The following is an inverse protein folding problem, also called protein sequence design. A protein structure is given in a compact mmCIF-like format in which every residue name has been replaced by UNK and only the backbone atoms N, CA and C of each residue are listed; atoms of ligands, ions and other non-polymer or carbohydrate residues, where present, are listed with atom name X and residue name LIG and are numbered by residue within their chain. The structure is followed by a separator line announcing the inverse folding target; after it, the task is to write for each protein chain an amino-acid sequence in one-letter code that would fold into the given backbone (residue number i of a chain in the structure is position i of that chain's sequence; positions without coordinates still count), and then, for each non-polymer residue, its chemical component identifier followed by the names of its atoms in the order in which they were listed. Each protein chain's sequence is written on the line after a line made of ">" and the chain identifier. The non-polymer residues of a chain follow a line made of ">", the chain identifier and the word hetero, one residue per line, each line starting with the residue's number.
data_IF_094149797809
#
_entry.id   IF_094149797809
#
_cell.length_a   1.000
_cell.length_b   1.000
_cell.length_c   1.000
_cell.angle_alpha   90.00
_cell.angle_beta   90.00
_cell.angle_gamma   90.00
#
_symmetry.space_group_name_H-M   'P 1'
#
loop_
_entity.id
_entity.type
_entity.pdbx_description
1 polymer ?
#
# COMPACT_ATOMS: atom_id res chain seq x y z
N UNK A 1 0.90 -1.06 -15.12
CA UNK A 1 -0.88 -1.74 -15.19
C UNK A 1 -1.44 -1.89 -14.07
N UNK A 2 -2.41 -1.32 -14.45
CA UNK A 2 -3.74 -1.17 -13.18
C UNK A 2 -4.09 -2.73 -13.10
N UNK A 3 -3.75 -3.37 -12.44
CA UNK A 3 -4.57 -4.43 -11.82
C UNK A 3 -5.96 -3.84 -11.06
N UNK A 4 -7.02 -4.22 -11.70
CA UNK A 4 -8.19 -4.19 -10.68
C UNK A 4 -8.29 -4.92 -9.25
N UNK A 5 -8.84 -4.15 -8.36
CA UNK A 5 -8.78 -4.81 -7.08
C UNK A 5 -9.17 -6.26 -7.72
N UNK A 6 -10.50 -6.47 -8.54
CA UNK A 6 -10.44 -8.00 -8.80
C UNK A 6 -9.97 -8.72 -9.14
N UNK A 7 -8.49 -8.67 -9.50
CA UNK A 7 -7.55 -9.75 -9.56
C UNK A 7 -6.44 -9.75 -9.13
N UNK A 8 -6.57 -9.26 -7.70
CA UNK A 8 -5.70 -8.55 -6.50
C UNK A 8 -5.39 -10.29 -6.18
N UNK A 9 -4.74 -11.42 -5.42
CA UNK A 9 -4.47 -12.19 -4.73
C UNK A 9 -3.10 -12.50 -3.93
N UNK A 10 -3.45 -13.25 -2.92
CA UNK A 10 -2.60 -13.54 -1.97
C UNK A 10 -1.23 -14.18 -2.96
N UNK A 11 0.22 -13.75 -2.51
CA UNK A 11 1.29 -14.54 -2.77
C UNK A 11 1.64 -15.15 -1.81
N UNK A 12 2.67 -16.35 -2.01
CA UNK A 12 3.23 -17.14 -1.52
C UNK A 12 3.95 -16.21 -0.14
N UNK A 13 4.83 -15.48 -0.07
CA UNK A 13 5.03 -14.20 1.11
C UNK A 13 3.77 -14.39 2.31
N UNK A 14 2.78 -13.62 1.33
CA UNK A 14 1.47 -13.23 1.93
C UNK A 14 0.82 -14.50 3.35
N UNK A 15 1.13 -15.85 2.18
CA UNK A 15 0.81 -17.07 3.12
C UNK A 15 1.09 -17.33 4.21
N UNK A 16 3.30 -17.30 3.95
CA UNK A 16 3.70 -17.36 4.73
C UNK A 16 3.74 -16.34 6.09
N UNK A 17 3.34 -14.90 5.75
CA UNK A 17 2.93 -14.27 7.09
C UNK A 17 2.09 -14.57 7.79
N UNK A 18 0.89 -14.82 7.12
CA UNK A 18 -0.17 -15.96 7.73
C UNK A 18 0.16 -17.07 8.89
N UNK A 19 0.93 -17.28 8.13
CA UNK A 19 1.48 -19.17 9.00
C UNK A 19 2.30 -18.40 9.55
N UNK A 20 3.30 -17.56 9.76
CA UNK A 20 4.04 -16.74 10.66
C UNK A 20 3.45 -16.18 12.19
N UNK A 21 2.20 -15.69 11.67
CA UNK A 21 1.04 -14.95 12.75
C UNK A 21 0.56 -16.12 13.54
N UNK A 22 -0.02 -17.57 12.95
CA UNK A 22 -0.51 -18.51 13.80
C UNK A 22 1.18 -19.19 14.86
N UNK A 23 2.23 -19.10 14.43
CA UNK A 23 3.20 -19.39 15.26
C UNK A 23 3.22 -18.81 16.08
N UNK A 24 3.23 -17.56 15.75
CA UNK A 24 3.40 -16.14 16.84
C UNK A 24 2.58 -16.23 18.07
N UNK A 25 1.37 -16.37 17.62
CA UNK A 25 0.13 -16.17 18.76
C UNK A 25 -0.28 -17.27 19.36
N UNK A 26 0.24 -18.61 18.66
CA UNK A 26 -0.50 -20.03 19.22
C UNK A 26 0.46 -21.06 19.52
N UNK A 27 2.08 -20.83 19.12
CA UNK A 27 2.97 -21.58 19.78
C UNK A 27 2.83 -22.58 18.32
N UNK A 28 3.70 -23.63 18.80
CA UNK A 28 3.76 -24.97 18.22
C UNK A 28 4.43 -26.12 18.98
N UNK A 29 3.26 -27.46 19.07
CA UNK A 29 1.96 -27.39 18.38
C UNK A 29 0.60 -25.97 18.82
N UNK A 30 -0.18 -25.28 17.94
CA UNK A 30 -1.04 -24.25 18.11
C UNK A 30 -2.25 -24.61 18.92
N UNK A 31 -2.29 -23.79 20.13
CA UNK A 31 -2.85 -24.15 21.40
C UNK A 31 -3.27 -22.43 22.24
N UNK A 32 -4.61 -22.39 21.90
CA UNK A 32 -5.44 -21.57 22.61
C UNK A 32 -5.77 -21.74 24.43
N UNK A 33 -4.75 -21.87 25.24
CA UNK A 33 -4.80 -22.13 26.64
C UNK A 33 -6.30 -21.60 27.47
N UNK A 34 -6.44 -20.49 27.11
CA UNK A 34 -7.53 -19.66 27.56
C UNK A 34 -8.99 -20.78 27.25
N UNK A 35 -9.04 -20.91 25.78
CA UNK A 35 -10.15 -21.82 25.28
C UNK A 35 -10.09 -22.88 25.84
N UNK A 36 -9.12 -23.46 25.68
CA UNK A 36 -8.63 -25.11 25.81
C UNK A 36 -9.43 -25.62 27.60
N UNK A 37 -8.74 -24.65 27.99
CA UNK A 37 -8.56 -24.59 29.74
C UNK A 37 -10.66 -24.61 30.42
N UNK A 38 -11.00 -23.07 29.63
CA UNK A 38 -12.80 -22.88 29.96
C UNK A 38 -13.65 -23.16 29.27
N UNK A 39 -13.10 -23.82 27.94
CA UNK A 39 -14.54 -24.60 27.14
C UNK A 39 -13.84 -25.98 26.70
N UNK A 40 -13.06 -26.99 27.22
CA UNK A 40 -12.97 -28.37 26.53
C UNK A 40 -13.60 -29.30 26.10
N UNK A 41 -14.95 -28.83 26.31
CA UNK A 41 -15.84 -29.55 25.47
C UNK A 41 -16.72 -28.36 23.85
N UNK A 42 -16.21 -27.38 23.76
CA UNK A 42 -16.99 -26.19 23.23
C UNK A 42 -16.91 -26.50 21.44
N UNK A 43 -18.20 -27.07 21.02
CA UNK A 43 -18.17 -27.45 19.71
C UNK A 43 -19.44 -26.66 19.40
N UNK A 44 -20.12 -25.55 19.60
CA UNK A 44 -21.12 -24.67 20.31
C UNK A 44 -20.62 -23.72 18.66
N UNK A 45 -21.90 -23.82 17.25
CA UNK A 45 -21.90 -22.59 16.56
C UNK A 45 -21.97 -21.30 17.31
N UNK A 46 -20.86 -20.41 17.00
CA UNK A 46 -20.85 -18.83 17.08
C UNK A 46 -21.39 -18.20 16.06
N UNK A 47 -22.07 -16.68 16.21
CA UNK A 47 -21.99 -15.69 15.11
C UNK A 47 -20.92 -14.88 16.07
N UNK A 48 -20.31 -14.09 15.13
CA UNK A 48 -19.28 -13.18 15.64
C UNK A 48 -19.18 -11.83 14.61
N UNK A 49 -19.18 -10.44 15.16
CA UNK A 49 -19.37 -9.18 14.15
C UNK A 49 -18.39 -8.69 14.29
N UNK A 50 -17.27 -8.45 13.32
CA UNK A 50 -16.31 -7.53 13.33
C UNK A 50 -16.87 -6.43 13.12
N UNK A 51 -16.53 -5.17 13.79
CA UNK A 51 -17.02 -3.69 13.50
C UNK A 51 -16.08 -2.72 13.78
N UNK A 52 -16.03 -1.53 13.06
CA UNK A 52 -15.15 -0.21 13.61
C UNK A 52 -15.43 0.65 14.49
N UNK A 53 -14.54 0.86 15.33
CA UNK A 53 -14.79 0.91 16.47
C UNK A 53 -14.09 2.89 16.43
N UNK A 54 -13.58 3.02 14.90
CA UNK A 54 -12.91 4.87 14.84
C UNK A 54 -14.23 5.61 14.77
N UNK A 55 -14.05 6.43 15.26
CA UNK A 55 -14.97 7.64 15.24
C UNK A 55 -15.20 8.40 14.10
N UNK A 56 -14.50 8.14 12.77
CA UNK A 56 -14.48 8.46 11.28
C UNK A 56 -14.12 7.20 10.82
N UNK A 57 -14.81 7.64 9.47
CA UNK A 57 -14.59 6.21 8.69
C UNK A 57 -13.73 5.82 8.14
N UNK A 58 -13.83 4.24 8.26
CA UNK A 58 -12.23 3.77 7.89
C UNK A 58 -12.79 3.43 5.69
N UNK A 59 -11.48 2.67 5.31
CA UNK A 59 -11.79 2.31 3.78
C UNK A 59 -11.52 0.77 4.63
N UNK A 60 -12.03 0.00 3.83
CA UNK A 60 -11.99 -1.45 4.45
C UNK A 60 -11.38 -2.49 3.25
N UNK A 61 -9.93 -3.27 3.78
CA UNK A 61 -8.79 -3.47 3.41
C UNK A 61 -8.70 -4.79 3.93
N UNK A 62 -8.76 -5.91 3.47
CA UNK A 62 -8.00 -7.52 3.45
C UNK A 62 -8.87 -8.56 3.75
N UNK A 63 -10.08 -8.27 3.21
CA UNK A 63 -11.30 -9.17 2.69
C UNK A 63 -10.78 -10.87 2.56
N UNK A 64 -9.60 -10.79 1.32
CA UNK A 64 -9.10 -12.08 0.78
C UNK A 64 -7.85 -12.79 2.28
N UNK A 65 -7.48 -11.95 3.05
CA UNK A 65 -6.59 -12.12 4.26
C UNK A 65 -7.44 -12.91 5.42
N UNK A 66 -8.93 -12.37 5.48
CA UNK A 66 -9.51 -13.24 6.60
C UNK A 66 -9.78 -14.29 5.77
N UNK A 67 -10.43 -14.83 4.80
CA UNK A 67 -11.00 -16.14 4.01
C UNK A 67 -9.36 -16.69 4.56
N UNK A 68 -7.88 -16.64 4.37
CA UNK A 68 -7.34 -17.12 4.27
C UNK A 68 -6.72 -17.70 5.62
N UNK A 69 -6.97 -16.90 6.61
CA UNK A 69 -7.44 -17.21 8.11
C UNK A 69 -8.04 -18.37 8.03
N UNK A 70 -9.30 -17.75 8.18
CA UNK A 70 -10.39 -18.61 8.58
C UNK A 70 -10.18 -19.97 7.97
N UNK A 71 -9.80 -20.40 6.64
CA UNK A 71 -9.54 -21.80 5.83
C UNK A 71 -8.70 -22.05 6.33
N UNK A 72 -7.43 -21.71 7.31
CA UNK A 72 -6.36 -22.11 8.04
C UNK A 72 -6.82 -22.61 9.44
N UNK A 73 -8.07 -22.00 10.06
CA UNK A 73 -7.87 -21.79 11.42
C UNK A 73 -8.99 -23.11 11.67
N UNK A 74 -9.89 -23.78 10.68
CA UNK A 74 -10.96 -24.55 10.80
C UNK A 74 -12.44 -24.05 10.22
N UNK A 75 -13.45 -24.70 11.02
CA UNK A 75 -14.54 -24.57 10.19
C UNK A 75 -15.28 -22.86 11.13
N UNK A 76 -15.06 -22.31 9.79
CA UNK A 76 -15.99 -20.97 9.71
C UNK A 76 -15.58 -19.85 8.44
N UNK A 77 -17.35 -19.55 8.25
CA UNK A 77 -17.78 -18.61 7.29
C UNK A 77 -17.64 -17.33 6.97
N UNK A 78 -17.26 -16.54 6.51
CA UNK A 78 -17.32 -15.33 6.50
C UNK A 78 -18.67 -14.88 5.27
N UNK A 79 -19.12 -13.99 6.18
CA UNK A 79 -20.00 -12.84 5.26
C UNK A 79 -19.67 -11.05 5.15
N UNK A 80 -19.58 -10.34 3.85
CA UNK A 80 -19.21 -9.10 4.14
C UNK A 80 -20.71 -8.81 3.27
N UNK A 81 -21.52 -7.32 3.84
CA UNK A 81 -21.70 -6.75 2.49
C UNK A 81 -20.90 -5.57 1.67
N UNK A 82 -19.92 -5.42 2.09
CA UNK A 82 -18.69 -4.58 1.69
C UNK A 82 -17.43 -5.61 0.59
N UNK A 83 -17.10 -4.81 -0.29
CA UNK A 83 -15.63 -5.07 -0.75
C UNK A 83 -14.76 -4.32 -0.28
N UNK A 84 -13.33 -5.24 -0.48
CA UNK A 84 -12.22 -4.17 -0.08
C UNK A 84 -12.38 -2.96 -0.88
N UNK A 85 -11.91 -1.78 -0.44
CA UNK A 85 -12.13 -0.40 -0.79
C UNK A 85 -13.16 0.29 -0.43
N UNK A 86 -14.08 -0.24 -0.10
CA UNK A 86 -15.83 0.41 0.29
C UNK A 86 -15.53 1.26 1.64
N UNK A 87 -16.11 1.96 2.00
CA UNK A 87 -16.09 2.96 3.07
C UNK A 87 -16.85 2.74 4.22
N UNK A 88 -16.62 2.35 5.67
CA UNK A 88 -17.07 1.56 6.54
C UNK A 88 -16.99 3.14 7.22
N UNK A 89 -18.94 3.31 7.68
CA UNK A 89 -18.93 4.26 8.65
C UNK A 89 -19.02 4.05 10.27
N UNK A 90 -18.89 5.13 11.13
CA UNK A 90 -18.11 4.60 12.73
C UNK A 90 -19.13 3.26 13.08
N UNK A 91 -18.95 2.82 13.97
CA UNK A 91 -19.60 1.51 14.15
C UNK A 91 -20.31 0.36 13.31
N UNK A 92 -20.06 0.81 11.83
CA UNK A 92 -20.09 -0.13 10.66
C UNK A 92 -19.63 -1.98 10.97
N UNK A 93 -20.30 -2.37 10.48
CA UNK A 93 -20.20 -4.05 10.54
C UNK A 93 -19.30 -4.51 9.27
N UNK A 94 -17.99 -4.83 9.12
CA UNK A 94 -16.97 -5.17 7.96
C UNK A 94 -17.16 -6.44 7.50
N UNK A 95 -17.12 -7.39 8.93
CA UNK A 95 -17.40 -8.95 8.44
C UNK A 95 -18.40 -9.39 9.72
N UNK A 96 -18.88 -10.44 9.38
CA UNK A 96 -20.23 -11.89 10.08
C UNK A 96 -19.35 -12.97 9.70
N UNK A 97 -19.20 -13.44 11.10
CA UNK A 97 -18.50 -14.72 10.99
C UNK A 97 -19.46 -15.39 11.45
N UNK A 98 -19.40 -17.01 10.86
CA UNK A 98 -20.62 -18.10 11.69
C UNK A 98 -19.81 -19.15 11.54
N UNK A 99 -19.29 -19.87 12.51
CA UNK A 99 -18.96 -21.30 12.90
C UNK A 99 -18.27 -21.72 14.37
N UNK A 100 -17.39 -22.49 14.28
CA UNK A 100 -16.95 -22.61 15.90
C UNK A 100 -16.41 -21.92 16.30
N UNK A 101 -16.79 -21.32 17.66
CA UNK A 101 -16.73 -20.63 18.83
C UNK A 101 -15.20 -20.83 18.62
N UNK A 102 -14.38 -21.84 19.13
CA UNK A 102 -12.82 -22.20 19.18
C UNK A 102 -12.37 -21.47 18.21
N UNK A 103 -12.88 -22.12 16.39
CA UNK A 103 -12.19 -21.27 15.59
C UNK A 103 -12.01 -19.67 15.83
N UNK A 104 -13.08 -19.05 15.88
CA UNK A 104 -13.35 -17.53 16.01
C UNK A 104 -12.64 -16.87 16.67
N UNK A 105 -12.61 -17.50 17.64
CA UNK A 105 -11.23 -16.99 19.10
C UNK A 105 -10.08 -17.59 18.69
N UNK A 106 -9.68 -18.36 18.39
CA UNK A 106 -8.00 -18.66 17.91
C UNK A 106 -7.59 -17.89 16.92
N UNK A 107 -8.61 -17.06 15.71
CA UNK A 107 -8.38 -16.13 15.17
C UNK A 107 -8.56 -14.95 15.13
N UNK A 108 -9.09 -14.54 16.07
CA UNK A 108 -9.35 -13.29 16.43
C UNK A 108 -8.13 -12.10 16.03
N UNK A 109 -7.81 -12.63 17.08
CA UNK A 109 -6.39 -11.47 17.36
C UNK A 109 -5.31 -11.66 15.53
N UNK A 110 -5.43 -13.03 15.41
CA UNK A 110 -4.34 -12.88 13.86
C UNK A 110 -5.40 -12.10 12.33
N UNK A 111 -6.43 -12.07 12.95
CA UNK A 111 -7.69 -11.28 11.84
C UNK A 111 -7.07 -9.60 11.96
N UNK A 112 -7.56 -9.23 13.78
CA UNK A 112 -7.12 -8.03 13.65
C UNK A 112 -6.01 -7.04 13.40
N UNK A 113 -4.65 -7.87 13.94
CA UNK A 113 -4.05 -7.56 13.45
C UNK A 113 -3.39 -6.91 12.05
N UNK A 114 -3.82 -7.80 10.65
CA UNK A 114 -3.55 -8.08 9.80
C UNK A 114 -4.98 -6.41 9.32
N UNK A 115 -5.95 -6.80 9.55
CA UNK A 115 -7.30 -5.67 8.99
C UNK A 115 -6.79 -4.25 9.35
N UNK A 116 -6.57 -3.89 10.94
CA UNK A 116 -6.38 -2.49 11.25
C UNK A 116 -5.38 -2.14 10.82
N UNK A 117 -3.96 -3.03 10.36
CA UNK A 117 -3.14 -2.18 9.55
C UNK A 117 -3.23 -2.07 8.28
N UNK A 118 -3.90 -2.88 7.71
CA UNK A 118 -4.29 -2.50 6.40
C UNK A 118 -5.26 -1.27 5.59
N UNK A 119 -6.11 -1.47 6.97
CA UNK A 119 -7.49 -0.35 6.74
C UNK A 119 -6.63 1.08 6.83
N UNK A 120 -5.59 0.95 8.03
CA UNK A 120 -5.50 2.07 8.02
C UNK A 120 -4.44 2.85 6.71
N UNK A 121 -3.49 1.91 6.12
CA UNK A 121 -3.47 2.25 5.09
C UNK A 121 -4.32 2.85 3.87
N UNK A 122 -5.18 1.97 3.93
CA UNK A 122 -6.27 2.10 2.82
C UNK A 122 -7.03 3.60 3.07
N UNK A 123 -7.24 3.52 4.32
CA UNK A 123 -7.77 5.09 5.20
C UNK A 123 -7.06 6.16 4.50
N UNK A 124 -5.79 5.72 5.03
CA UNK A 124 -4.88 7.03 4.44
C UNK A 124 -4.62 7.91 3.56
N UNK A 125 -4.23 6.60 2.59
CA UNK A 125 -4.15 6.75 1.26
C UNK A 125 -5.67 7.39 0.65
N UNK A 126 -6.88 7.39 1.18
CA UNK A 126 -7.77 7.71 0.35
C UNK A 126 -8.01 9.36 0.78
N UNK A 127 -7.64 9.43 2.15
CA UNK A 127 -7.21 11.03 2.56
C UNK A 127 -6.57 11.69 1.76
N UNK A 128 -5.16 11.59 0.62
CA UNK A 128 -4.54 11.79 0.12
C UNK A 128 -4.99 12.22 -1.03
N UNK A 129 -5.82 11.01 -1.43
CA UNK A 129 -6.59 10.93 -2.93
C UNK A 129 -7.55 12.16 -2.58
N UNK A 130 -8.21 12.20 -1.95
CA UNK A 130 -9.06 13.30 -1.54
C UNK A 130 -9.21 14.46 -2.15
N UNK A 131 -7.61 15.17 -1.04
CA UNK A 131 -6.98 16.34 -0.88
C UNK A 131 -6.44 17.17 -2.84
N UNK A 132 -6.02 15.71 -3.35
CA UNK A 132 -6.05 16.57 -4.78
C UNK A 132 -6.76 15.92 -5.92
N UNK A 133 -8.15 15.40 -5.50
CA UNK A 133 -9.29 15.21 -6.94
C UNK A 133 -9.59 15.93 -7.49
N UNK A 134 -8.87 16.85 -7.22
CA UNK A 134 -9.37 18.22 -8.29
C UNK A 134 -8.53 18.30 -9.28
N UNK A 135 -7.13 17.94 -9.30
CA UNK A 135 -5.73 17.42 -10.12
C UNK A 135 -6.28 16.42 -10.94
N UNK A 136 -5.02 16.25 -12.02
CA UNK A 136 -4.99 15.12 -12.56
C UNK A 136 -4.37 14.13 -11.80
N UNK A 137 -3.41 14.38 -11.03
CA UNK A 137 -2.27 13.80 -10.43
C UNK A 137 -2.45 12.77 -9.76
N UNK A 138 -1.58 11.94 -9.29
CA UNK A 138 -2.17 10.42 -8.88
C UNK A 138 -1.29 9.98 -7.55
N UNK A 139 -1.82 9.88 -6.57
CA UNK A 139 -0.83 9.32 -5.08
C UNK A 139 0.13 7.61 -5.41
N UNK A 140 0.86 7.95 -5.10
CA UNK A 140 2.16 6.60 -5.53
C UNK A 140 2.11 6.05 -3.79
N UNK A 141 2.54 5.33 -3.81
CA UNK A 141 3.36 4.41 -2.67
C UNK A 141 4.46 4.44 -2.90
N UNK A 142 5.63 3.62 -2.03
CA UNK A 142 7.14 3.38 -2.13
C UNK A 142 7.66 2.52 -1.68
N UNK A 143 8.56 2.12 -1.63
CA UNK A 143 9.33 1.18 -1.12
C UNK A 143 9.74 1.15 0.57
N UNK A 144 9.37 2.06 0.76
CA UNK A 144 9.18 2.26 2.42
C UNK A 144 8.40 1.14 3.36
N UNK A 145 8.33 0.29 3.16
CA UNK A 145 7.23 -0.45 4.16
C UNK A 145 7.90 -1.63 4.76
N UNK A 146 6.90 -1.97 5.84
CA UNK A 146 7.38 -3.21 6.55
C UNK A 146 7.67 -4.17 5.89
N UNK A 147 8.87 -5.07 6.41
CA UNK A 147 9.52 -6.04 5.75
C UNK A 147 8.73 -6.73 5.86
N UNK A 148 8.66 -7.80 4.76
CA UNK A 148 7.31 -9.03 4.65
C UNK A 148 6.40 -8.33 4.08
N UNK A 149 5.26 -7.38 4.78
CA UNK A 149 4.41 -6.85 4.28
C UNK A 149 3.89 -6.20 2.74
N UNK A 150 5.10 -5.59 1.78
CA UNK A 150 4.98 -4.72 0.90
C UNK A 150 3.79 -5.09 0.20
N UNK A 151 3.69 -6.16 -0.44
CA UNK A 151 2.64 -6.66 -1.20
C UNK A 151 1.20 -6.47 -0.39
N UNK A 152 0.83 -6.67 0.93
CA UNK A 152 0.06 -6.32 1.18
C UNK A 152 -0.46 -4.91 1.59
N UNK A 153 0.64 -4.27 2.21
CA UNK A 153 0.44 -2.49 2.03
C UNK A 153 0.55 -2.00 0.82
N UNK A 154 0.92 -2.43 -0.31
CA UNK A 154 0.65 -2.28 -1.21
C UNK A 154 -0.85 -1.96 -2.30
N UNK A 155 -1.65 -3.05 -2.22
CA UNK A 155 -2.73 -3.42 -1.92
C UNK A 155 -3.73 -2.45 -1.16
N UNK A 156 -3.23 -2.69 -0.08
CA UNK A 156 -4.05 -1.54 0.87
C UNK A 156 -4.08 0.07 0.22
N UNK A 157 -2.75 0.66 -0.63
CA UNK A 157 -2.77 1.71 -1.15
C UNK A 157 -3.45 1.75 -2.48
N UNK A 158 -3.97 0.43 -3.22
CA UNK A 158 -4.54 0.86 -4.21
C UNK A 158 -6.67 0.17 -3.69
N UNK A 159 -6.83 0.20 -2.76
CA UNK A 159 -7.78 -0.32 -2.16
C UNK A 159 -8.29 1.33 -1.62
N UNK A 160 -7.31 2.13 -0.92
CA UNK A 160 -7.16 3.62 -0.73
C UNK A 160 -7.65 4.50 -1.90
N UNK A 161 -7.56 3.91 -3.26
CA UNK A 161 -7.51 4.43 -4.42
C UNK A 161 -6.31 5.25 -5.04
N UNK A 162 -4.51 4.82 -4.67
CA UNK A 162 -3.66 5.28 -4.19
C UNK A 162 -3.02 4.35 -5.81
N UNK A 163 -1.89 4.08 -6.20
CA UNK A 163 -1.64 3.92 -7.33
C UNK A 163 -0.07 3.16 -6.55
N UNK A 164 0.49 1.96 -7.21
CA UNK A 164 1.27 1.46 -7.09
C UNK A 164 3.16 1.73 -7.76
N UNK A 165 3.88 2.38 -6.79
CA UNK A 165 5.53 2.41 -7.60
C UNK A 165 5.65 1.15 -7.25
N UNK A 166 6.61 1.22 -8.67
CA UNK A 166 7.54 -0.30 -8.28
C UNK A 166 7.85 -1.39 -6.69
N UNK A 167 7.42 -2.96 -7.34
CA UNK A 167 7.24 -3.50 -6.22
C UNK A 167 8.81 -3.31 -5.55
N UNK A 168 9.88 -3.70 -6.75
CA UNK A 168 11.16 -4.33 -5.95
C UNK A 168 12.44 -3.66 -7.07
N UNK A 169 13.67 -4.21 -6.50
CA UNK A 169 14.13 -3.91 -7.78
C UNK A 169 14.51 -4.43 -9.35
N UNK A 170 13.49 -5.21 -9.40
CA UNK A 170 13.73 -6.24 -10.35
C UNK A 170 12.47 -5.92 -11.44
N UNK A 171 11.56 -4.90 -11.29
CA UNK A 171 10.36 -4.63 -11.99
C UNK A 171 10.57 -3.38 -12.90
N UNK A 172 11.42 -2.04 -12.23
CA UNK A 172 11.64 -1.21 -12.87
C UNK A 172 13.39 -0.28 -12.41
N UNK A 173 13.86 0.29 -13.41
CA UNK A 173 15.55 0.79 -13.48
C UNK A 173 14.49 2.29 -12.65
N UNK A 174 15.61 2.30 -11.29
CA UNK A 174 15.48 3.84 -10.38
C UNK A 174 16.94 4.53 -10.74
N UNK A 175 17.23 5.35 -11.34
CA UNK A 175 18.27 5.85 -11.11
C UNK A 175 18.50 7.04 -10.32
N UNK A 176 19.24 7.05 -8.84
CA UNK A 176 19.42 8.00 -8.08
C UNK A 176 20.54 8.64 -7.85
N UNK A 177 20.11 9.86 -7.32
CA UNK A 177 21.64 10.75 -6.80
C UNK A 177 22.79 10.38 -6.66
N UNK A 178 22.72 9.05 -5.83
CA UNK A 178 23.67 8.42 -5.17
C UNK A 178 24.14 7.47 -6.83
N UNK A 179 23.34 6.97 -7.54
CA UNK A 179 23.90 6.30 -9.06
C UNK A 179 24.62 7.92 -9.56
N UNK A 180 24.18 8.86 -10.01
CA UNK A 180 24.43 9.67 -10.65
C UNK A 180 26.35 10.10 -9.95
N UNK A 181 26.13 10.16 -8.60
CA UNK A 181 27.25 11.01 -8.07
C UNK A 181 28.63 9.80 -8.43
N UNK A 182 28.06 8.58 -8.26
CA UNK A 182 29.30 7.91 -8.45
C UNK A 182 29.20 7.56 -9.90
N UNK A 183 28.79 7.71 -11.27
CA UNK A 183 28.76 7.70 -12.42
C UNK A 183 29.89 8.91 -12.57
N UNK A 184 29.74 10.30 -12.26
CA UNK A 184 29.99 11.27 -12.24
C UNK A 184 29.52 12.21 -13.28
N UNK A 185 28.24 12.06 -12.74
CA UNK A 185 27.17 12.93 -13.67
C UNK A 185 26.14 12.40 -14.16
N UNK A 186 24.66 13.21 -14.41
CA UNK A 186 23.53 12.78 -15.10
C UNK A 186 23.68 12.08 -16.79
N UNK A 187 24.50 12.83 -17.09
CA UNK A 187 24.98 12.63 -18.48
C UNK A 187 25.85 11.14 -18.49
N UNK A 188 26.60 10.51 -17.95
CA UNK A 188 27.41 9.47 -17.58
C UNK A 188 26.28 8.70 -17.82
N UNK A 189 25.78 8.59 -16.10
CA UNK A 189 24.63 7.68 -15.85
C UNK A 189 23.26 7.33 -17.39
N UNK A 190 22.96 8.24 -17.65
CA UNK A 190 22.22 7.84 -18.75
C UNK A 190 22.58 6.91 -20.22
N UNK A 191 24.39 7.65 -20.37
CA UNK A 191 24.92 6.67 -21.45
C UNK A 191 25.12 5.14 -21.07
N UNK A 192 25.66 5.43 -19.61
CA UNK A 192 25.38 3.15 -19.48
C UNK A 192 23.57 2.32 -19.47
N UNK A 193 22.71 3.16 -19.64
CA UNK A 193 21.36 2.39 -20.38
C UNK A 193 21.53 1.96 -21.85
N UNK A 194 21.18 1.00 -21.85
CA UNK A 194 21.08 0.12 -23.42
C UNK A 194 20.00 1.05 -24.26
N UNK A 195 20.00 1.54 -25.40
CA UNK A 195 19.17 2.12 -26.20
C UNK A 195 17.67 1.32 -26.21
N UNK A 196 18.02 0.14 -26.11
CA UNK A 196 16.50 -0.94 -26.06
C UNK A 196 16.00 -0.88 -25.02
N UNK A 197 16.11 -0.60 -23.71
CA UNK A 197 16.05 -0.11 -22.28
C UNK A 197 14.67 -0.16 -22.10
N UNK A 198 13.69 0.85 -22.73
CA UNK A 198 12.36 1.04 -22.50
C UNK A 198 11.41 -0.50 -23.11
N UNK A 199 11.93 -1.48 -23.50
CA UNK A 199 11.64 -3.17 -24.08
C UNK A 199 11.58 -3.99 -22.81
N UNK A 200 12.09 -2.99 -22.18
CA UNK A 200 12.69 -4.26 -20.88
C UNK A 200 11.90 -3.83 -19.41
N UNK A 201 12.40 -2.64 -19.43
CA UNK A 201 11.24 -2.24 -17.88
C UNK A 201 11.36 -0.63 -18.43
N UNK A 202 10.51 -0.05 -17.05
CA UNK A 202 10.71 1.01 -17.13
C UNK A 202 11.77 1.92 -16.28
N UNK A 203 11.62 3.10 -16.47
CA UNK A 203 13.38 3.80 -16.21
C UNK A 203 12.64 4.79 -15.87
N UNK A 204 12.83 5.07 -14.41
CA UNK A 204 12.69 6.35 -13.70
C UNK A 204 14.21 7.34 -13.26
N UNK A 205 14.39 8.29 -13.32
CA UNK A 205 15.14 9.04 -13.06
C UNK A 205 15.34 10.17 -11.91
N UNK A 206 15.52 10.22 -10.70
CA UNK A 206 15.55 11.00 -9.84
C UNK A 206 16.47 12.22 -10.55
N UNK A 207 16.13 13.53 -9.90
CA UNK A 207 16.64 15.09 -10.65
C UNK A 207 16.55 15.81 -9.29
N UNK A 208 18.01 16.57 -8.60
CA UNK A 208 17.28 17.60 -7.75
C UNK A 208 17.65 19.23 -8.39
N UNK A 209 18.17 19.34 -9.48
CA UNK A 209 17.97 20.43 -10.04
C UNK A 209 17.64 20.62 -11.50
N UNK A 210 17.22 21.61 -12.27
CA UNK A 210 16.90 22.01 -13.31
C UNK A 210 17.80 21.92 -14.71
N UNK A 211 18.96 21.69 -13.94
CA UNK A 211 20.26 21.28 -14.97
C UNK A 211 20.32 19.77 -14.90
N UNK A 212 20.26 18.89 -14.47
CA UNK A 212 20.00 17.66 -14.41
C UNK A 212 19.15 17.25 -15.08
N UNK A 213 17.50 17.89 -14.63
CA UNK A 213 16.63 17.44 -15.54
C UNK A 213 16.89 17.84 -17.30
N UNK A 214 17.20 19.08 -17.62
CA UNK A 214 17.87 19.65 -19.19
C UNK A 214 18.78 18.27 -19.60
N UNK A 215 19.63 18.04 -18.74
CA UNK A 215 20.64 16.33 -19.38
C UNK A 215 19.61 15.52 -19.69
N UNK A 216 18.70 14.84 -19.24
CA UNK A 216 17.43 14.31 -19.07
C UNK A 216 16.66 14.64 -20.38
N UNK A 217 16.21 15.42 -20.84
CA UNK A 217 15.62 15.78 -21.72
C UNK A 217 16.42 16.08 -23.09
N UNK A 218 17.69 16.67 -23.07
CA UNK A 218 18.31 16.66 -24.46
C UNK A 218 18.96 15.03 -24.50
N UNK A 219 19.66 14.20 -23.63
CA UNK A 219 20.68 13.42 -23.97
C UNK A 219 19.47 11.76 -23.79
N UNK A 220 18.80 11.83 -22.76
CA UNK A 220 18.12 10.38 -22.18
C UNK A 220 16.57 10.30 -22.77
N UNK A 221 15.69 11.40 -23.22
CA UNK A 221 14.46 11.58 -23.54
C UNK A 221 13.61 10.21 -23.74
N UNK A 222 14.44 9.39 -24.71
CA UNK A 222 14.45 8.09 -25.19
C UNK A 222 14.29 7.03 -24.61
N UNK A 223 14.93 6.98 -23.62
CA UNK A 223 15.39 5.94 -22.29
C UNK A 223 15.04 5.74 -20.99
N UNK A 224 13.86 6.87 -20.86
CA UNK A 224 13.46 7.25 -19.69
C UNK A 224 11.54 7.46 -19.39
N UNK A 225 11.02 6.31 -18.91
CA UNK A 225 9.62 6.66 -18.67
C UNK A 225 8.86 7.83 -17.85
N UNK A 226 9.58 8.53 -16.74
CA UNK A 226 9.66 8.77 -15.35
C UNK A 226 10.47 9.71 -15.32
N UNK A 227 10.54 11.40 -14.89
CA UNK A 227 11.29 11.80 -14.07
C UNK A 227 10.75 12.39 -12.73
N UNK A 228 11.79 11.90 -11.54
CA UNK A 228 10.99 12.03 -9.94
C UNK A 228 11.68 13.29 -9.54
N UNK A 229 11.12 14.37 -9.62
CA UNK A 229 11.66 15.84 -8.92
C UNK A 229 12.04 15.37 -7.63
N UNK A 230 12.94 15.85 -7.31
CA UNK A 230 13.13 15.40 -5.52
C UNK A 230 13.30 16.51 -4.50
N UNK A 231 12.72 16.90 -3.57
CA UNK A 231 12.57 17.50 -2.87
C UNK A 231 12.52 19.28 -3.31
N UNK A 232 11.96 19.65 -4.60
CA UNK A 232 11.96 20.38 -5.27
C UNK A 232 10.88 21.76 -4.74
N UNK A 233 11.32 23.16 -4.54
CA UNK A 233 10.44 24.05 -4.36
C UNK A 233 9.41 24.01 -5.31
N UNK A 234 7.62 24.42 -5.02
CA UNK A 234 6.50 24.52 -5.85
C UNK A 234 6.95 25.60 -6.88
N UNK A 235 7.64 26.52 -6.79
CA UNK A 235 8.18 26.98 -8.07
C UNK A 235 9.10 26.43 -8.84
N UNK A 236 10.34 25.92 -8.36
CA UNK A 236 11.11 25.15 -9.79
C UNK A 236 10.21 23.72 -10.03
N UNK A 237 9.43 23.10 -9.25
CA UNK A 237 8.71 22.37 -9.09
C UNK A 237 7.49 22.29 -10.79
N UNK A 238 6.90 23.76 -10.97
CA UNK A 238 6.01 24.06 -11.82
C UNK A 238 6.66 24.38 -12.77
N UNK A 239 8.26 24.81 -13.14
CA UNK A 239 9.03 25.17 -14.15
C UNK A 239 9.53 23.73 -15.08
N UNK A 240 9.96 23.17 -13.89
CA UNK A 240 10.17 21.34 -14.50
C UNK A 240 9.18 20.90 -14.77
N UNK A 241 7.91 20.94 -14.07
CA UNK A 241 6.92 20.04 -15.31
C UNK A 241 6.35 20.92 -16.24
N UNK A 242 7.05 22.38 -16.41
CA UNK A 242 6.65 22.65 -18.06
C UNK A 242 7.31 22.28 -18.96
N UNK A 243 8.61 22.32 -18.37
CA UNK A 243 9.90 21.57 -19.26
C UNK A 243 9.35 20.08 -19.83
N UNK A 244 8.70 19.52 -19.11
CA UNK A 244 9.02 17.83 -19.04
C UNK A 244 7.06 18.31 -19.91
N UNK A 245 6.61 18.89 -19.82
CA UNK A 245 5.11 18.68 -20.87
C UNK A 245 5.14 18.13 -21.98
N UNK A 246 4.02 16.78 -22.06
CA UNK A 246 3.82 16.23 -23.12
C UNK A 246 5.17 15.42 -23.77
N UNK A 247 6.41 15.60 -22.86
CA UNK A 247 7.67 14.71 -23.35
C UNK A 247 7.79 13.14 -22.57
N UNK A 248 8.08 13.55 -21.17
CA UNK A 248 7.95 12.32 -20.01
C UNK A 248 7.01 12.89 -18.89
N UNK A 249 6.46 11.86 -18.12
CA UNK A 249 5.75 12.03 -17.37
C UNK A 249 6.64 12.45 -16.01
N UNK A 250 6.08 13.24 -14.79
CA UNK A 250 6.64 13.84 -13.81
C UNK A 250 6.33 13.24 -12.58
N UNK A 251 7.05 12.87 -11.67
CA UNK A 251 6.86 12.85 -10.18
C UNK A 251 7.27 13.19 -9.13
N UNK A 252 7.04 13.82 -8.51
CA UNK A 252 7.44 14.69 -7.03
C UNK A 252 7.44 13.59 -5.75
N UNK A 253 9.03 13.86 -5.30
CA UNK A 253 9.17 13.37 -4.32
C UNK A 253 9.80 14.13 -3.13
N UNK A 254 9.91 13.85 -1.86
CA UNK A 254 10.34 14.46 -0.42
C UNK A 254 8.90 15.03 0.59
N UNK A 255 9.33 14.59 1.61
CA UNK A 255 8.67 15.20 2.89
C UNK A 255 6.81 15.23 2.42
N UNK A 256 6.49 14.75 1.47
CA UNK A 256 5.01 14.72 1.36
C UNK A 256 4.27 14.74 2.34
N UNK A 257 3.26 15.34 3.11
CA UNK A 257 2.11 15.58 3.94
C UNK A 257 0.90 15.74 3.23
N UNK A 258 -0.01 15.33 4.17
CA UNK A 258 -1.61 15.51 4.30
C UNK A 258 -1.82 17.03 3.97
N UNK A 259 -0.98 18.13 4.39
CA UNK A 259 -1.08 19.37 4.27
C UNK A 259 -0.16 20.20 3.54
N UNK A 260 0.69 19.64 2.67
CA UNK A 260 1.41 19.84 1.48
C UNK A 260 1.21 19.63 0.07
N UNK A 261 0.80 18.24 0.16
CA UNK A 261 0.45 17.41 -0.85
C UNK A 261 -0.77 18.45 -2.15
N UNK A 262 -1.63 18.91 -1.41
CA UNK A 262 -2.36 20.03 -2.73
C UNK A 262 -1.59 20.98 -3.22
N UNK A 263 -0.27 21.55 -2.88
CA UNK A 263 0.20 22.21 -3.36
C UNK A 263 1.64 21.89 -4.29
N UNK A 264 1.86 20.68 -3.97
CA UNK A 264 2.88 20.20 -5.08
C UNK A 264 1.70 19.10 -6.08
N UNK A 265 0.37 18.93 -6.03
CA UNK A 265 -0.50 18.80 -6.87
C UNK A 265 -0.80 19.83 -8.08
N UNK A 266 -1.15 20.37 -7.27
CA UNK A 266 -1.17 22.50 -8.38
C UNK A 266 0.07 22.75 -9.11
N UNK A 267 1.03 21.83 -8.70
CA UNK A 267 1.87 22.10 -9.98
C UNK A 267 2.21 21.77 -11.26
N UNK A 268 1.17 20.93 -10.95
CA UNK A 268 1.14 19.93 -12.13
C UNK A 268 2.13 18.69 -12.72
N UNK A 269 2.43 17.81 -11.65
CA UNK A 269 2.91 16.77 -11.70
C UNK A 269 1.97 15.57 -11.69
N UNK A 270 2.22 14.68 -12.47
CA UNK A 270 1.29 13.42 -13.00
C UNK A 270 1.19 12.68 -11.86
N UNK A 271 2.49 11.95 -11.04
CA UNK A 271 2.49 11.42 -9.63
C UNK A 271 2.96 12.33 -8.48
N UNK A 272 2.59 11.85 -7.79
CA UNK A 272 3.58 12.01 -6.04
C UNK A 272 3.72 10.68 -5.37
N UNK A 273 4.60 10.61 -4.91
CA UNK A 273 5.25 9.36 -4.23
C UNK A 273 4.93 10.03 -2.42
N UNK A 274 4.54 9.23 -2.04
CA UNK A 274 4.17 9.51 -0.44
C UNK A 274 4.59 8.15 0.16
N UNK A 275 5.96 8.42 1.10
CA UNK A 275 6.37 7.10 2.19
C UNK A 275 5.37 7.05 3.28
N UNK A 276 4.32 8.09 3.81
CA UNK A 276 3.83 8.26 5.15
C UNK A 276 2.34 7.07 4.92
N UNK A 277 2.16 6.91 3.70
CA UNK A 277 0.85 6.14 3.50
C UNK A 277 1.34 4.97 3.86
N UNK A 278 2.74 4.30 4.00
CA UNK A 278 3.34 2.91 4.63
C UNK A 278 3.97 2.83 6.12
N UNK A 279 4.85 3.83 5.77
CA UNK A 279 5.71 3.56 7.71
C UNK A 279 4.98 4.31 8.19
N UNK A 280 3.66 5.47 8.09
CA UNK A 280 3.29 5.95 8.80
C UNK A 280 1.80 6.02 9.11
N UNK A 281 1.12 4.91 8.33
CA UNK A 281 0.13 5.29 9.01
C UNK A 281 -0.95 4.53 10.04
N UNK A 282 -0.16 4.31 10.91
CA UNK A 282 -0.77 3.47 12.15
C UNK A 282 -1.64 2.53 12.13
N UNK A 283 -2.96 2.45 13.05
CA UNK A 283 -3.98 1.15 13.10
C UNK A 283 -4.88 1.91 13.12
N UNK A 284 -6.41 1.46 12.63
CA UNK A 284 -7.71 1.39 12.95
C UNK A 284 -7.83 1.24 14.02
N UNK A 285 -8.72 1.42 14.68
CA UNK A 285 -9.33 0.31 15.77
C UNK A 285 -10.43 -0.37 15.84
N UNK A 286 -10.46 -1.39 15.36
CA UNK A 286 -11.35 -2.75 14.98
C UNK A 286 -11.61 -3.93 15.97
N UNK A 287 -13.15 -4.41 16.72
CA UNK A 287 -13.14 -5.25 17.04
C UNK A 287 -13.88 -6.38 17.18
N UNK A 288 -14.39 -7.48 17.38
CA UNK A 288 -14.72 -8.72 17.46
C UNK A 288 -15.77 -8.64 18.67
N UNK A 289 -17.10 -8.81 17.85
CA UNK A 289 -18.41 -9.15 19.15
C UNK A 289 -18.52 -10.15 19.11
N UNK A 290 -18.77 -11.68 19.71
CA UNK A 290 -19.02 -12.82 19.95
C UNK A 290 -20.81 -12.86 20.10
N UNK A 291 -21.35 -13.44 19.34
CA UNK A 291 -23.27 -13.58 19.89
C UNK A 291 -23.23 -15.42 19.91
N UNK A 292 -23.39 -15.27 21.40
CA UNK A 292 -24.09 -17.04 21.88
C UNK A 292 -25.21 -17.45 21.54
#
# INVERSE_FOLDING_TARGET
>A
MNTTLSSWELNAIDLQLIDLAFIEDLGQPYCDLTTAILFPTLNENARAILISKQPQPIVLCGLPIIQAILKKSGDCTMQSDYNDGDVIQPGGTLVTLTGSAHTILMAERIMLNFLQRLCAIATLTAQYVEKIKHTQTRILDTRKTAPGFRHLEKYAVQCGGGVNHRIGLYDAIMIKDTHVDILGGMAAALATLPDDILQKCPVIVEVRTQAELTVVLEQGLHKVTRVLLDNMSPALMTECVTLCKGRVATEASGNMALDTIKIAAECGVDFISVGKLTHSAGSVDLSIKCEF
#
